data_IF_679412347983
#
_entry.id   IF_679412347983
#
_cell.length_a   1.000
_cell.length_b   1.000
_cell.length_c   1.000
_cell.angle_alpha   90.00
_cell.angle_beta   90.00
_cell.angle_gamma   90.00
#
_symmetry.space_group_name_H-M   'P 1'
#
loop_
_entity.id
_entity.type
_entity.pdbx_description
1 polymer ?
#
# COMPACT_ATOMS: atom_id res chain seq x y z
N UNK A 1 -2.95 -13.73 15.21
CA UNK A 1 -4.28 -12.83 15.45
C UNK A 1 -4.82 -13.53 13.55
N UNK A 2 -5.90 -14.36 13.87
CA UNK A 2 -6.54 -14.91 12.46
C UNK A 2 -8.26 -14.06 12.46
N UNK A 3 -8.48 -13.47 11.20
CA UNK A 3 -9.97 -12.87 11.72
C UNK A 3 -10.52 -13.63 10.14
N UNK A 4 -12.07 -13.79 10.24
CA UNK A 4 -12.69 -14.20 9.01
C UNK A 4 -13.44 -13.09 8.73
N UNK A 5 -13.15 -13.29 7.56
CA UNK A 5 -14.04 -12.03 6.17
C UNK A 5 -14.86 -12.61 5.73
N UNK A 6 -16.07 -11.31 4.84
CA UNK A 6 -16.76 -11.82 3.93
C UNK A 6 -16.71 -10.35 3.19
N UNK A 7 -16.22 -10.23 1.85
CA UNK A 7 -16.88 -9.35 1.07
C UNK A 7 -17.58 -10.14 -0.40
N UNK A 8 -18.47 -9.20 -0.41
CA UNK A 8 -19.52 -9.57 -1.67
C UNK A 8 -19.95 -11.01 -1.86
N UNK A 9 -20.28 -11.93 -0.92
CA UNK A 9 -20.13 -12.98 -0.70
C UNK A 9 -19.01 -14.13 -0.56
N UNK A 10 -17.47 -13.48 -1.05
CA UNK A 10 -16.37 -14.02 -1.15
C UNK A 10 -16.11 -14.51 0.13
N UNK A 11 -16.01 -15.37 0.90
CA UNK A 11 -15.48 -15.83 2.31
C UNK A 11 -13.51 -15.72 2.45
N UNK A 12 -12.95 -15.41 3.04
CA UNK A 12 -11.87 -15.58 3.62
C UNK A 12 -11.44 -15.31 4.67
N UNK A 13 -9.87 -15.94 5.05
CA UNK A 13 -9.61 -16.00 6.79
C UNK A 13 -7.93 -15.07 6.53
N UNK A 14 -7.93 -14.09 7.02
CA UNK A 14 -6.54 -13.39 7.16
C UNK A 14 -6.20 -13.99 8.40
N UNK A 15 -4.45 -14.19 8.78
CA UNK A 15 -3.71 -14.62 9.48
C UNK A 15 -2.65 -13.63 10.03
N UNK A 16 -2.50 -13.10 11.27
CA UNK A 16 -1.24 -12.00 11.20
C UNK A 16 -0.73 -12.75 12.33
N UNK A 17 0.94 -13.03 11.78
CA UNK A 17 1.37 -13.22 12.70
C UNK A 17 2.84 -11.89 13.08
N UNK A 18 2.85 -11.73 14.24
CA UNK A 18 3.24 -11.04 15.43
C UNK A 18 4.80 -11.51 15.80
N UNK A 19 6.16 -10.31 15.45
CA UNK A 19 7.16 -10.43 16.49
C UNK A 19 6.89 -10.67 17.63
N UNK A 20 7.75 -11.10 18.30
CA UNK A 20 7.91 -10.58 20.09
C UNK A 20 7.73 -9.77 20.82
N UNK A 21 7.76 -9.08 19.77
CA UNK A 21 7.84 -7.14 20.57
C UNK A 21 6.51 -6.69 20.09
N UNK A 22 5.89 -7.38 18.89
CA UNK A 22 3.74 -7.41 18.97
C UNK A 22 4.12 -6.47 17.75
N UNK A 23 5.08 -6.79 17.01
CA UNK A 23 5.29 -5.60 15.74
C UNK A 23 4.20 -6.64 14.40
N UNK A 24 3.77 -6.53 13.59
CA UNK A 24 3.27 -7.58 12.29
C UNK A 24 4.38 -7.99 11.85
N UNK A 25 4.57 -9.30 11.45
CA UNK A 25 5.87 -9.86 10.55
C UNK A 25 5.24 -10.18 9.30
N UNK A 26 4.05 -10.86 9.09
CA UNK A 26 4.04 -11.97 8.53
C UNK A 26 2.33 -11.95 8.37
N UNK A 27 1.39 -11.77 6.93
CA UNK A 27 0.20 -12.00 6.67
C UNK A 27 0.32 -12.57 5.68
N UNK A 28 -1.14 -14.01 6.21
CA UNK A 28 -1.25 -14.91 5.50
C UNK A 28 -2.83 -14.97 5.03
N UNK A 29 -3.35 -14.68 3.32
CA UNK A 29 -4.97 -14.82 3.69
C UNK A 29 -5.01 -15.96 2.65
N UNK A 30 -5.91 -16.38 2.86
CA UNK A 30 -6.51 -17.71 2.61
C UNK A 30 -8.27 -17.74 2.27
N UNK A 31 -8.60 -17.69 0.39
CA UNK A 31 -9.81 -17.47 -0.02
C UNK A 31 -10.46 -18.53 0.43
N UNK A 32 -11.55 -18.90 0.83
CA UNK A 32 -12.69 -20.05 0.77
C UNK A 32 -13.90 -20.57 -0.23
N UNK A 33 -13.13 -21.44 -1.19
CA UNK A 33 -14.75 -21.51 -2.31
C UNK A 33 -14.10 -20.45 -3.58
N UNK A 34 -12.72 -20.27 -3.49
CA UNK A 34 -12.50 -19.46 -5.12
C UNK A 34 -11.63 -19.92 -5.67
N UNK A 35 -11.91 -19.74 -7.17
CA UNK A 35 -11.10 -20.35 -8.26
C UNK A 35 -9.32 -19.99 -7.74
N UNK A 36 -8.96 -20.96 -8.26
CA UNK A 36 -7.43 -21.23 -7.83
C UNK A 36 -6.36 -19.84 -8.42
N UNK A 37 -7.11 -19.07 -9.21
CA UNK A 37 -6.16 -17.62 -10.22
C UNK A 37 -6.54 -17.02 -8.74
N UNK A 38 -7.91 -16.26 -7.97
CA UNK A 38 -7.87 -15.39 -7.02
C UNK A 38 -7.02 -16.15 -5.76
N UNK A 39 -7.00 -17.49 -5.59
CA UNK A 39 -6.18 -18.28 -4.67
C UNK A 39 -4.94 -17.86 -4.40
N UNK A 40 -4.20 -18.23 -5.87
CA UNK A 40 -3.06 -17.70 -5.96
C UNK A 40 -2.30 -16.81 -5.93
N UNK A 41 -3.43 -15.81 -6.57
CA UNK A 41 -2.68 -14.52 -6.50
C UNK A 41 -2.93 -13.72 -5.06
N UNK A 42 -3.94 -14.14 -4.23
CA UNK A 42 -3.49 -13.88 -2.50
C UNK A 42 -2.70 -14.61 -2.14
N UNK A 43 -2.60 -15.68 -2.33
CA UNK A 43 -0.97 -16.12 -1.74
C UNK A 43 0.05 -15.60 -2.01
N UNK A 44 0.49 -15.46 -3.24
CA UNK A 44 1.22 -14.47 -3.70
C UNK A 44 1.24 -13.27 -3.28
N UNK A 45 0.40 -12.33 -3.10
CA UNK A 45 0.77 -11.22 -2.59
C UNK A 45 0.91 -11.73 -0.90
N UNK A 46 0.32 -11.58 -0.27
CA UNK A 46 0.18 -12.55 1.68
C UNK A 46 2.01 -12.57 1.02
N UNK A 47 2.36 -13.49 0.57
CA UNK A 47 4.14 -13.55 0.61
C UNK A 47 4.70 -12.62 0.24
N UNK A 48 4.58 -12.15 -0.41
CA UNK A 48 5.03 -10.35 -0.84
C UNK A 48 5.23 -9.37 0.40
N UNK A 49 3.90 -9.03 0.62
CA UNK A 49 3.99 -8.21 2.05
C UNK A 49 4.39 -9.00 3.31
N UNK A 50 4.15 -10.20 3.58
CA UNK A 50 5.06 -11.08 4.84
C UNK A 50 6.76 -10.75 4.78
N UNK A 51 7.58 -10.89 3.25
CA UNK A 51 9.00 -10.41 3.02
C UNK A 51 9.13 -9.16 3.43
N UNK A 52 8.45 -8.09 2.94
CA UNK A 52 8.61 -6.56 3.05
C UNK A 52 8.09 -6.39 4.16
N UNK A 53 7.08 -6.74 5.63
CA UNK A 53 6.98 -6.72 6.79
C UNK A 53 8.77 -6.95 7.28
N UNK A 54 8.97 -8.32 7.05
CA UNK A 54 10.67 -8.91 7.53
C UNK A 54 11.46 -8.04 6.96
N UNK A 55 11.61 -7.23 6.18
CA UNK A 55 12.38 -6.03 6.06
C UNK A 55 12.04 -4.91 6.41
N UNK A 56 11.63 -4.42 7.41
CA UNK A 56 11.30 -3.42 8.16
C UNK A 56 10.29 -2.50 7.19
N UNK A 57 9.68 -2.71 6.23
CA UNK A 57 8.83 -1.71 5.73
C UNK A 57 7.65 -1.82 6.80
N UNK A 58 6.82 -0.60 6.88
CA UNK A 58 5.83 -0.56 8.02
C UNK A 58 4.60 -0.71 7.27
N UNK A 59 3.68 -1.58 8.19
CA UNK A 59 2.32 -1.99 7.90
C UNK A 59 1.78 -0.89 7.34
N UNK A 60 1.79 0.58 7.60
CA UNK A 60 0.77 1.64 7.41
C UNK A 60 1.02 2.02 6.47
N UNK A 61 2.46 2.25 5.61
CA UNK A 61 2.69 2.73 4.25
C UNK A 61 1.54 1.45 3.30
N UNK A 62 1.57 -0.13 3.71
CA UNK A 62 0.54 -0.58 2.55
C UNK A 62 -0.61 -0.25 2.91
N UNK A 63 -1.34 0.12 4.50
CA UNK A 63 -2.66 0.33 4.45
C UNK A 63 -2.96 1.67 3.64
N UNK A 64 -1.81 2.94 3.64
CA UNK A 64 -2.38 3.70 2.99
C UNK A 64 -2.17 3.68 1.11
N UNK A 65 -1.57 2.78 0.99
CA UNK A 65 -1.04 2.67 -0.71
C UNK A 65 -2.69 1.73 -1.38
N UNK A 66 -3.13 0.55 -0.34
CA UNK A 66 -4.30 -0.61 -0.95
C UNK A 66 -5.38 0.45 -0.36
N UNK A 67 -5.32 0.51 1.23
CA UNK A 67 -6.69 1.26 1.29
C UNK A 67 -7.68 2.05 -0.21
N UNK A 68 -8.77 1.73 0.00
CA UNK A 68 -9.17 2.26 -1.35
C UNK A 68 -9.34 1.61 -2.87
N UNK A 69 -8.46 0.71 -3.24
CA UNK A 69 -8.18 0.15 -4.23
C UNK A 69 -9.39 -0.58 -4.75
N UNK A 70 -9.98 -0.63 -5.75
CA UNK A 70 -11.37 -0.87 -6.46
C UNK A 70 -10.95 -2.24 -7.54
N UNK A 71 -10.91 -3.32 -7.16
CA UNK A 71 -11.54 -4.36 -7.91
C UNK A 71 -11.91 -5.21 -7.66
N UNK A 72 -12.26 -6.49 -7.95
CA UNK A 72 -13.27 -7.46 -8.04
C UNK A 72 -12.81 -8.69 -7.15
N UNK A 73 -13.39 -9.35 -6.25
CA UNK A 73 -14.65 -9.07 -5.54
C UNK A 73 -14.62 -7.83 -5.00
N UNK A 74 -15.78 -7.36 -4.90
CA UNK A 74 -16.40 -5.96 -3.84
C UNK A 74 -17.74 -6.06 -3.43
N UNK A 75 -17.90 -5.38 -2.42
CA UNK A 75 -19.21 -5.66 -2.00
C UNK A 75 -19.64 -5.26 -0.53
N UNK A 76 -20.93 -5.92 -0.11
CA UNK A 76 -20.97 -6.14 1.37
C UNK A 76 -20.65 -6.62 1.64
N UNK A 77 -19.89 -5.86 3.16
CA UNK A 77 -18.94 -7.39 4.23
C UNK A 77 -20.37 -7.65 5.33
N UNK A 78 -19.53 -8.60 6.03
CA UNK A 78 -19.81 -9.26 7.42
C UNK A 78 -19.36 -8.21 8.58
N UNK A 79 -18.76 -7.40 8.22
CA UNK A 79 -17.42 -6.64 9.74
C UNK A 79 -18.57 -5.25 9.66
N UNK A 80 -19.23 -4.63 10.80
CA UNK A 80 -20.21 -3.86 11.28
C UNK A 80 -19.11 -1.98 11.13
N UNK A 81 -17.93 -2.38 11.35
CA UNK A 81 -16.66 -1.23 11.47
C UNK A 81 -16.87 -1.26 9.68
N UNK A 82 -16.85 -1.71 8.44
CA UNK A 82 -16.35 -1.70 7.14
C UNK A 82 -18.03 -2.54 6.25
N UNK A 83 -18.69 -1.93 6.78
CA UNK A 83 -19.81 -2.08 5.92
C UNK A 83 -19.42 -2.44 4.53
N UNK A 84 -19.04 -1.68 4.02
CA UNK A 84 -18.86 -2.25 2.00
C UNK A 84 -17.67 -1.85 1.87
N UNK A 85 -16.75 -2.86 1.23
CA UNK A 85 -15.52 -2.95 0.31
C UNK A 85 -15.55 -2.52 -1.10
N UNK A 86 -14.67 -2.18 -1.12
CA UNK A 86 -14.21 -1.59 -3.07
C UNK A 86 -13.29 -2.58 -3.52
N UNK A 87 -12.74 -3.46 -2.82
CA UNK A 87 -11.62 -4.74 -2.86
C UNK A 87 -11.37 -5.51 -1.90
N UNK A 88 -11.17 -7.19 -2.07
CA UNK A 88 -10.64 -8.16 -1.36
C UNK A 88 -9.46 -6.81 -0.32
N UNK A 89 -8.54 -6.49 -0.98
CA UNK A 89 -7.57 -5.45 -0.19
C UNK A 89 -8.02 -4.20 0.36
N UNK A 90 -8.36 -3.76 -0.42
CA UNK A 90 -9.54 -2.30 0.54
C UNK A 90 -9.94 -3.26 2.01
N UNK A 91 -10.71 -4.19 1.63
CA UNK A 91 -11.16 -4.82 3.04
C UNK A 91 -10.26 -5.28 4.19
N UNK A 92 -8.78 -5.85 3.57
CA UNK A 92 -7.93 -6.15 4.59
C UNK A 92 -7.01 -5.16 5.36
N UNK A 93 -6.63 -4.31 3.98
CA UNK A 93 -5.85 -2.99 4.97
C UNK A 93 -6.74 -2.39 5.56
N UNK A 94 -8.10 -2.50 5.22
CA UNK A 94 -8.66 -1.44 6.19
C UNK A 94 -8.88 -1.82 7.36
N UNK A 95 -9.26 -3.39 7.48
CA UNK A 95 -9.51 -4.20 8.82
C UNK A 95 -7.79 -4.07 9.12
N UNK A 96 -6.70 -4.31 8.87
CA UNK A 96 -5.46 -4.24 9.38
C UNK A 96 -4.97 -2.64 10.16
N UNK A 97 -5.32 -1.69 9.67
CA UNK A 97 -5.48 -0.14 10.18
C UNK A 97 -6.32 -0.11 11.36
N UNK A 98 -7.45 -0.46 11.39
CA UNK A 98 -8.36 -0.33 12.74
C UNK A 98 -7.78 -1.30 13.92
N UNK A 99 -6.95 -2.15 13.48
CA UNK A 99 -6.06 -3.25 14.62
C UNK A 99 -4.94 -3.16 14.92
N UNK A 100 -4.55 -2.30 13.91
CA UNK A 100 -2.61 -1.44 13.96
C UNK A 100 -2.88 0.07 13.68
N UNK A 101 -3.61 1.01 14.65
CA UNK A 101 -3.69 2.30 14.59
C UNK A 101 -2.26 2.97 14.61
N UNK A 102 -1.34 2.39 15.82
CA UNK A 102 0.38 3.11 15.98
C UNK A 102 1.15 1.88 15.43
N UNK A 103 1.68 1.82 14.08
CA UNK A 103 2.32 1.16 13.72
C UNK A 103 3.40 2.19 13.69
N UNK A 104 4.30 2.76 14.86
CA UNK A 104 4.92 3.56 14.84
C UNK A 104 6.68 3.03 13.59
N UNK A 105 6.90 3.82 12.91
CA UNK A 105 8.02 4.38 12.66
C UNK A 105 8.18 5.59 12.25
N UNK A 106 8.20 6.29 13.13
CA UNK A 106 8.54 7.63 13.17
C UNK A 106 9.93 7.86 12.13
N UNK A 107 10.75 6.77 12.20
CA UNK A 107 12.38 6.44 11.62
C UNK A 107 11.61 6.58 10.05
N UNK A 108 11.10 6.06 9.66
CA UNK A 108 10.24 5.82 8.16
C UNK A 108 9.54 6.88 7.55
N UNK A 109 8.52 7.21 8.78
CA UNK A 109 8.55 8.70 7.93
C UNK A 109 9.51 9.83 7.66
N UNK A 110 10.10 9.85 8.56
CA UNK A 110 11.50 10.95 8.06
C UNK A 110 11.94 10.38 6.87
N UNK A 111 12.21 9.23 6.61
CA UNK A 111 13.05 8.51 5.59
C UNK A 111 11.89 8.95 3.98
N UNK A 112 10.88 9.26 4.24
CA UNK A 112 10.04 9.64 3.30
C UNK A 112 8.89 10.99 3.08
N UNK A 113 9.60 11.34 4.38
CA UNK A 113 8.94 13.29 4.68
C UNK A 113 9.84 13.95 4.05
N UNK A 114 11.26 13.64 3.79
CA UNK A 114 12.36 14.09 3.42
C UNK A 114 13.11 14.93 4.56
N UNK A 115 12.83 14.91 5.86
CA UNK A 115 13.49 16.03 6.77
C UNK A 115 13.87 14.79 7.49
N UNK A 116 15.47 14.59 7.53
CA UNK A 116 16.59 13.98 7.81
C UNK A 116 16.96 14.51 9.24
N UNK A 117 17.27 13.96 10.39
CA UNK A 117 17.95 14.63 11.89
C UNK A 117 19.25 14.27 11.05
N UNK A 118 20.19 15.74 11.02
CA UNK A 118 21.28 15.73 10.96
C UNK A 118 22.32 14.56 11.65
N UNK A 119 22.53 13.42 10.69
CA UNK A 119 23.65 12.33 11.63
C UNK A 119 24.96 12.93 11.85
N UNK A 120 25.45 13.43 12.64
CA UNK A 120 27.28 14.06 12.79
C UNK A 120 27.60 13.18 11.74
N UNK A 121 28.71 13.12 11.01
CA UNK A 121 29.30 12.78 9.99
C UNK A 121 30.53 11.94 10.34
N UNK A 122 30.03 10.55 10.43
CA UNK A 122 30.78 9.65 10.09
C UNK A 122 32.01 9.79 8.75
N UNK A 123 33.56 10.63 9.29
CA UNK A 123 34.04 10.17 8.05
C UNK A 123 34.39 9.09 6.83
N UNK A 124 33.92 9.21 5.86
CA UNK A 124 34.04 8.46 4.31
C UNK A 124 35.44 8.70 4.19
N UNK A 125 36.33 7.49 3.79
CA UNK A 125 37.75 8.01 3.13
C UNK A 125 37.03 8.39 1.74
N UNK A 126 38.00 9.59 1.00
CA UNK A 126 37.92 10.32 -0.49
C UNK A 126 38.51 8.99 -1.59
N UNK A 127 37.18 9.78 -2.30
CA UNK A 127 38.19 9.24 -4.19
C UNK A 127 36.93 10.25 -4.59
N UNK A 128 37.86 11.18 -5.17
CA UNK A 128 37.03 12.15 -6.04
C UNK A 128 36.45 11.69 -7.27
N UNK A 129 36.05 12.94 -8.03
CA UNK A 129 34.57 12.99 -8.78
C UNK A 129 34.90 12.53 -10.06
N UNK A 130 33.41 11.94 -10.16
CA UNK A 130 32.58 12.25 -11.96
C UNK A 130 31.23 12.63 -11.81
N UNK A 131 31.55 13.56 -12.48
CA UNK A 131 30.21 14.33 -12.97
C UNK A 131 28.71 13.77 -13.40
N UNK A 132 27.52 14.25 -13.40
CA UNK A 132 26.43 14.51 -13.98
C UNK A 132 25.01 14.16 -13.50
N UNK A 133 24.33 14.53 -12.72
CA UNK A 133 23.04 15.18 -13.18
C UNK A 133 21.62 13.66 -13.58
N UNK A 134 21.43 13.39 -12.56
CA UNK A 134 19.79 13.05 -12.51
C UNK A 134 18.33 14.16 -12.21
N UNK A 135 17.87 14.19 -12.75
CA UNK A 135 16.59 14.60 -12.90
C UNK A 135 15.66 14.14 -11.70
N UNK A 136 15.16 14.59 -10.79
CA UNK A 136 14.67 14.19 -9.74
C UNK A 136 13.20 14.71 -10.63
N UNK A 137 12.45 13.55 -10.72
CA UNK A 137 10.69 13.99 -11.47
C UNK A 137 9.67 14.21 -10.50
N UNK A 138 9.67 15.37 -10.31
CA UNK A 138 8.57 15.53 -8.84
C UNK A 138 7.26 16.03 -9.65
N UNK A 139 6.52 15.08 -9.05
CA UNK A 139 5.11 14.98 -9.67
C UNK A 139 4.34 16.23 -8.60
N UNK A 140 4.18 16.93 -9.12
CA UNK A 140 3.52 18.03 -8.46
C UNK A 140 2.06 17.71 -8.31
N UNK A 141 1.46 16.95 -7.44
CA UNK A 141 -0.20 16.35 -7.42
C UNK A 141 -0.47 18.87 -7.18
N UNK A 142 -1.39 18.89 -8.21
CA UNK A 142 -2.09 20.17 -8.56
C UNK A 142 -3.79 20.05 -8.11
N UNK A 143 -3.54 21.45 -7.13
CA UNK A 143 -4.83 21.53 -6.11
C UNK A 143 -5.92 21.13 -7.18
N UNK A 144 -6.26 21.12 -8.28
CA UNK A 144 -7.35 21.54 -9.79
C UNK A 144 -7.08 19.98 -10.15
N UNK A 145 -6.38 18.57 -9.71
CA UNK A 145 -6.40 17.54 -10.44
C UNK A 145 -7.49 16.79 -10.30
N UNK A 146 -7.77 16.59 -11.30
CA UNK A 146 -9.19 15.24 -11.34
C UNK A 146 -8.94 14.21 -10.57
N UNK A 147 -9.75 13.21 -9.91
CA UNK A 147 -9.98 11.91 -10.17
C UNK A 147 -9.81 10.98 -10.80
N UNK A 148 -8.86 9.87 -10.74
CA UNK A 148 -9.07 9.02 -12.02
C UNK A 148 -10.46 8.38 -12.42
N UNK A 149 -11.02 7.87 -13.60
CA UNK A 149 -12.37 7.38 -13.74
C UNK A 149 -12.04 5.92 -13.52
N UNK A 150 -10.78 4.92 -13.41
CA UNK A 150 -10.94 3.84 -13.25
C UNK A 150 -10.48 3.92 -11.94
N UNK A 151 -9.52 4.02 -11.45
CA UNK A 151 -9.59 3.73 -9.90
C UNK A 151 -9.55 4.66 -8.75
N UNK A 152 -9.79 6.38 -9.17
CA UNK A 152 -10.16 6.87 -8.38
C UNK A 152 -8.93 7.89 -7.71
N UNK A 153 -7.77 7.70 -7.77
CA UNK A 153 -6.70 8.10 -7.27
C UNK A 153 -6.75 9.39 -8.16
N UNK A 154 -5.87 10.45 -7.34
CA UNK A 154 -5.55 11.71 -7.56
C UNK A 154 -5.24 11.92 -9.01
N UNK A 155 -5.36 12.45 -10.25
CA UNK A 155 -4.33 12.10 -11.23
C UNK A 155 -3.21 13.51 -11.37
N UNK A 156 -1.87 12.93 -11.61
CA UNK A 156 -1.22 14.24 -11.67
C UNK A 156 -0.98 14.65 -13.19
N UNK A 157 -0.23 15.87 -13.22
CA UNK A 157 -0.07 16.47 -14.66
C UNK A 157 0.71 16.23 -15.32
N UNK A 158 0.79 15.57 -16.57
CA UNK A 158 1.76 15.06 -17.67
C UNK A 158 1.49 15.99 -18.65
N UNK A 159 2.37 16.95 -18.93
CA UNK A 159 1.85 17.54 -19.65
C UNK A 159 0.57 18.81 -19.89
N UNK A 160 0.19 18.73 -20.86
CA UNK A 160 -1.25 19.00 -21.30
C UNK A 160 -2.77 18.28 -20.32
N UNK A 161 -2.28 16.89 -20.16
CA UNK A 161 -3.01 15.97 -19.83
C UNK A 161 -2.54 15.70 -18.43
N UNK A 162 -3.35 14.82 -17.28
CA UNK A 162 -3.43 13.97 -16.14
C UNK A 162 -3.42 12.56 -16.47
N UNK A 163 -2.06 12.01 -15.65
CA UNK A 163 -1.76 10.59 -15.76
C UNK A 163 -2.13 10.23 -14.28
N UNK A 164 -2.82 8.51 -14.02
CA UNK A 164 -2.87 8.19 -13.29
C UNK A 164 -1.67 7.85 -12.95
N UNK A 165 -0.84 7.91 -11.34
CA UNK A 165 0.49 7.18 -11.10
C UNK A 165 -0.36 5.57 -10.67
N UNK A 166 -0.97 5.08 -10.43
CA UNK A 166 -1.72 4.07 -9.82
C UNK A 166 -2.30 3.45 -10.49
N UNK A 167 -2.74 3.57 -11.78
CA UNK A 167 -3.23 2.59 -12.57
C UNK A 167 -2.81 2.72 -14.16
N UNK A 168 -1.90 3.56 -14.45
CA UNK A 168 -1.07 4.50 -15.55
C UNK A 168 -2.35 4.90 -16.69
N UNK A 169 -3.52 5.21 -16.28
CA UNK A 169 -4.35 5.88 -17.08
C UNK A 169 -4.52 7.08 -17.33
N UNK A 170 -4.54 7.98 -18.60
CA UNK A 170 -4.67 9.11 -18.84
C UNK A 170 -5.79 9.42 -19.07
N UNK A 171 -5.87 11.14 -18.77
CA UNK A 171 -7.26 11.57 -19.18
C UNK A 171 -7.38 12.01 -20.65
N UNK A 172 -6.64 11.34 -21.73
CA UNK A 172 -6.95 11.49 -22.99
C UNK A 172 -6.41 12.56 -24.08
N UNK A 173 -4.89 13.18 -23.66
CA UNK A 173 -4.61 13.84 -24.81
C UNK A 173 -3.37 13.38 -25.41
N UNK A 174 -3.12 12.75 -26.50
CA UNK A 174 -1.96 11.53 -26.89
C UNK A 174 -0.79 12.56 -27.32
#
# INVERSE_FOLDING_TARGET
LTHKFEVGGHEGYVTVGYYNDGTPGEVFIAMAKEGSTISGLMDAFAISISVALQHGVPLQLFCEKFMHTRFEPSGITSNASIPMASSLLDYLFRWLSIHHPHGVNERIRQLFTGEMPSREPATPPVVAPGSGTEPTDGYVVSSDAPVCSDCGFVMVRNGACYKCVNCGATSGCS
#
